data_IF_064600029149
#
_entry.id   IF_064600029149
#
_cell.length_a   1.000
_cell.length_b   1.000
_cell.length_c   1.000
_cell.angle_alpha   90.00
_cell.angle_beta   90.00
_cell.angle_gamma   90.00
#
_symmetry.space_group_name_H-M   'P 1'
#
loop_
_entity.id
_entity.type
_entity.pdbx_description
1 polymer ?
#
# COMPACT_ATOMS: atom_id res chain seq x y z
N UNK A 1 -6.45 -5.16 9.25
CA UNK A 1 -6.94 -4.71 10.97
C UNK A 1 -8.71 -5.30 10.23
N UNK A 2 -9.97 -4.70 11.05
CA UNK A 2 -11.01 -4.97 11.00
C UNK A 2 -11.99 -3.62 10.89
N UNK A 3 -11.71 -2.39 11.53
CA UNK A 3 -11.71 -1.38 12.06
C UNK A 3 -10.79 -0.32 12.07
N UNK A 4 -9.76 -0.66 12.41
CA UNK A 4 -8.53 0.06 12.42
C UNK A 4 -8.19 0.72 11.08
N UNK A 5 -7.72 1.93 10.70
CA UNK A 5 -6.98 2.13 9.41
C UNK A 5 -5.25 1.63 9.70
N UNK A 6 -5.03 0.73 8.48
CA UNK A 6 -3.70 0.56 8.63
C UNK A 6 -2.87 1.83 7.85
N UNK A 7 -1.53 2.17 8.87
CA UNK A 7 -0.55 3.18 8.20
C UNK A 7 0.69 2.53 8.11
N UNK A 8 1.01 2.20 7.11
CA UNK A 8 3.15 1.80 6.48
C UNK A 8 3.73 2.93 6.50
N UNK A 9 4.89 3.06 6.73
CA UNK A 9 5.97 3.93 6.49
C UNK A 9 7.11 3.22 5.84
N UNK A 10 7.72 3.36 4.73
CA UNK A 10 8.45 2.81 4.29
C UNK A 10 9.68 3.94 3.73
N UNK A 11 10.51 3.48 4.09
CA UNK A 11 11.54 4.55 3.59
C UNK A 11 11.79 4.66 2.23
N UNK A 12 12.97 5.91 2.48
CA UNK A 12 13.08 6.58 0.97
C UNK A 12 13.91 5.47 0.48
N UNK A 13 14.38 5.09 -1.01
CA UNK A 13 15.35 4.37 -1.44
C UNK A 13 15.17 2.46 -1.46
N UNK A 14 13.88 2.15 -0.74
CA UNK A 14 13.98 0.44 -0.92
C UNK A 14 12.87 0.12 -1.88
N UNK A 15 13.39 -0.96 -2.28
CA UNK A 15 12.08 -1.33 -3.70
C UNK A 15 10.86 -2.54 -2.74
N UNK A 16 9.90 -2.02 -3.11
CA UNK A 16 8.76 -3.60 -2.36
C UNK A 16 7.83 -3.75 -3.21
N UNK A 17 7.12 -4.84 -3.25
CA UNK A 17 6.20 -5.12 -3.89
C UNK A 17 5.09 -4.92 -3.35
N UNK A 18 3.67 -4.48 -3.69
CA UNK A 18 3.20 -4.16 -2.50
C UNK A 18 1.48 -4.48 -2.98
N UNK A 19 0.93 -5.58 -2.34
CA UNK A 19 -0.33 -5.66 -2.30
C UNK A 19 -1.13 -5.38 -1.49
N UNK A 20 -2.12 -4.39 -1.71
CA UNK A 20 -3.16 -4.03 -0.58
C UNK A 20 -4.86 -3.71 -1.28
N UNK A 21 -5.53 -4.26 -0.35
CA UNK A 21 -6.59 -5.15 -0.08
C UNK A 21 -7.54 -4.46 1.19
N UNK A 22 -8.65 -3.93 0.44
CA UNK A 22 -9.65 -3.37 1.59
C UNK A 22 -11.12 -3.52 0.74
N UNK A 23 -12.43 -3.84 1.65
CA UNK A 23 -13.31 -4.33 1.41
C UNK A 23 -14.48 -3.08 1.29
N UNK A 24 -14.52 -2.25 2.55
CA UNK A 24 -15.08 -0.78 2.48
C UNK A 24 -14.53 0.10 2.68
N UNK A 25 -12.65 -0.01 2.81
CA UNK A 25 -12.16 1.17 3.23
C UNK A 25 -11.81 2.07 1.75
N UNK A 26 -10.55 2.93 2.19
CA UNK A 26 -10.20 3.29 0.47
C UNK A 26 -8.39 2.94 0.80
N UNK A 27 -7.48 2.81 -0.14
CA UNK A 27 -6.76 2.96 -0.28
C UNK A 27 -5.22 4.35 -0.93
N UNK A 28 -4.92 4.83 -0.04
CA UNK A 28 -3.86 5.67 -0.67
C UNK A 28 -2.67 5.52 -0.74
N UNK A 29 -1.55 6.25 -1.48
CA UNK A 29 -0.05 6.03 -1.12
C UNK A 29 0.31 7.31 -1.82
N UNK A 30 1.21 7.69 -0.71
CA UNK A 30 2.40 9.49 -0.99
C UNK A 30 3.20 8.85 -2.00
N UNK A 31 3.69 7.58 -1.74
CA UNK A 31 4.78 7.42 -2.58
C UNK A 31 4.76 6.87 -4.22
N UNK A 32 5.81 7.44 -5.31
CA UNK A 32 5.14 6.76 -6.40
C UNK A 32 5.33 5.27 -6.38
N UNK A 33 4.59 4.65 -7.15
CA UNK A 33 4.36 3.21 -7.12
C UNK A 33 4.07 2.98 -8.22
N UNK A 34 4.48 2.27 -8.91
CA UNK A 34 4.25 1.71 -10.38
C UNK A 34 3.04 0.55 -10.11
N UNK A 35 1.71 0.82 -11.09
CA UNK A 35 0.93 0.25 -10.61
C UNK A 35 0.87 -1.35 -11.64
N UNK A 36 0.83 -2.66 -11.19
CA UNK A 36 0.66 -3.64 -12.00
C UNK A 36 -0.63 -4.45 -12.24
N UNK A 37 -1.76 -3.93 -13.58
CA UNK A 37 -2.67 -4.02 -13.72
C UNK A 37 -4.07 -2.78 -13.30
N UNK A 38 -4.88 -3.57 -12.86
CA UNK A 38 -6.48 -2.58 -12.97
C UNK A 38 -5.94 -2.15 -11.25
N UNK A 39 -6.09 -0.69 -10.89
CA UNK A 39 -5.73 -0.14 -9.60
C UNK A 39 -7.42 0.49 -9.32
N UNK A 40 -8.23 -0.40 -8.65
CA UNK A 40 -9.42 -0.09 -7.75
C UNK A 40 -8.99 0.55 -6.79
N UNK A 41 -10.38 1.40 -5.80
CA UNK A 41 -10.01 2.33 -4.81
C UNK A 41 -10.17 1.11 -3.57
N UNK A 42 -9.96 0.26 -3.44
CA UNK A 42 -10.05 -1.05 -2.42
C UNK A 42 -9.17 -1.87 -2.58
N UNK A 43 -8.37 -2.11 -4.35
CA UNK A 43 -7.29 -2.86 -4.64
C UNK A 43 -6.29 -2.22 -5.26
N UNK A 44 -4.92 -2.73 -4.28
CA UNK A 44 -4.13 -1.93 -5.11
C UNK A 44 -2.45 -2.62 -5.39
N UNK A 45 -2.27 -3.07 -6.40
CA UNK A 45 -1.14 -3.84 -6.88
C UNK A 45 -0.06 -3.26 -7.31
N UNK A 46 1.18 -2.75 -7.12
CA UNK A 46 1.82 -2.36 -6.96
C UNK A 46 3.24 -2.46 -6.88
N UNK A 47 4.54 -1.90 -7.39
CA UNK A 47 5.75 -2.06 -7.02
C UNK A 47 6.17 -0.64 -6.70
N UNK A 48 6.95 -0.55 -5.82
CA UNK A 48 7.86 0.74 -5.30
C UNK A 48 8.80 0.76 -5.70
N UNK A 49 9.63 1.42 -6.39
CA UNK A 49 11.17 1.37 -6.37
C UNK A 49 12.06 0.32 -7.38
N UNK A 50 12.61 0.04 -7.19
CA UNK A 50 13.03 -1.76 -8.18
C UNK A 50 11.96 -3.11 -7.32
N UNK A 51 11.32 -2.51 -6.60
CA UNK A 51 10.34 -3.83 -6.32
C UNK A 51 11.66 -5.13 -5.43
N UNK A 52 11.18 -5.87 -4.76
CA UNK A 52 11.98 -6.89 -4.14
C UNK A 52 11.33 -7.63 -2.90
N UNK A 53 11.24 -6.77 -1.57
CA UNK A 53 10.59 -6.82 -0.73
C UNK A 53 9.11 -7.26 -1.13
N UNK A 54 8.14 -8.18 -0.65
CA UNK A 54 6.99 -8.38 -0.46
C UNK A 54 6.19 -7.67 0.97
N UNK A 55 5.28 -6.52 0.07
CA UNK A 55 4.44 -5.97 1.31
C UNK A 55 2.78 -6.18 0.86
N UNK A 56 2.26 -6.70 1.98
CA UNK A 56 1.12 -7.62 1.55
C UNK A 56 0.38 -6.83 3.05
N UNK A 57 -0.65 -5.55 2.88
CA UNK A 57 -1.78 -5.19 3.73
C UNK A 57 -3.19 -6.01 3.29
N UNK A 58 -4.09 -6.08 4.44
CA UNK A 58 -4.87 -6.35 4.00
C UNK A 58 -6.13 -6.25 5.74
N UNK A 59 -7.26 -5.38 4.81
CA UNK A 59 -7.97 -4.58 6.18
C UNK A 59 -9.50 -5.15 5.21
N UNK A 60 -10.61 -5.04 6.15
CA UNK A 60 -12.06 -4.79 6.00
C UNK A 60 -12.85 -3.27 5.60
N UNK A 61 -12.55 -2.81 7.20
CA UNK A 61 -13.59 -1.59 6.73
C UNK A 61 -12.71 0.01 7.19
N UNK A 62 -11.10 -0.56 7.68
CA UNK A 62 -10.10 0.35 7.61
C UNK A 62 -9.39 0.57 6.11
N UNK A 63 -8.79 2.11 6.66
CA UNK A 63 -8.29 2.89 5.11
C UNK A 63 -6.56 1.72 5.14
N UNK A 64 -6.33 2.17 4.04
CA UNK A 64 -5.11 1.62 4.02
C UNK A 64 -4.07 2.89 3.31
N UNK A 65 -3.25 3.41 4.10
CA UNK A 65 -1.98 4.65 3.96
C UNK A 65 -0.87 4.39 3.66
N UNK A 66 -0.12 4.50 2.79
CA UNK A 66 1.09 4.36 2.40
C UNK A 66 2.08 5.60 2.66
N UNK A 67 2.53 5.95 3.86
CA UNK A 67 3.25 6.95 4.13
C UNK A 67 4.71 7.09 3.63
N UNK A 68 5.46 7.86 3.38
CA UNK A 68 6.65 8.01 3.35
C UNK A 68 7.33 8.00 4.59
N UNK A 69 8.56 7.31 4.95
CA UNK A 69 8.97 6.96 6.23
C UNK A 69 10.19 8.20 6.06
N UNK A 70 10.34 8.67 7.40
CA UNK A 70 11.11 10.02 7.54
C UNK A 70 12.98 9.07 7.73
N UNK A 71 13.69 9.70 7.27
CA UNK A 71 14.78 9.03 7.29
C UNK A 71 15.67 9.39 8.96
#
# INVERSE_FOLDING_TARGET
>A
TSFAPIRVRLPEGVGYDVTARTSFGSIRSEMPLTASGTIGADSLNGRIGAGGCALSLTDSNGNIEILKGLK
#
